data_IF_904226000908
#
_entry.id   IF_904226000908
#
_cell.length_a   1.000
_cell.length_b   1.000
_cell.length_c   1.000
_cell.angle_alpha   90.00
_cell.angle_beta   90.00
_cell.angle_gamma   90.00
#
_symmetry.space_group_name_H-M   'P 1'
#
loop_
_entity.id
_entity.type
_entity.pdbx_description
1 polymer ?
#
# COMPACT_ATOMS: atom_id res chain seq x y z
N UNK A 1 5.52 -20.75 -24.81
CA UNK A 1 4.64 -20.10 -25.05
C UNK A 1 4.62 -19.04 -24.58
N UNK A 2 4.54 -17.93 -25.08
CA UNK A 2 4.62 -16.19 -24.92
C UNK A 2 3.96 -15.82 -24.29
N UNK A 3 4.24 -15.13 -23.03
CA UNK A 3 3.22 -15.11 -21.93
C UNK A 3 2.18 -13.45 -22.37
N UNK A 4 1.06 -13.49 -22.73
CA UNK A 4 0.44 -12.36 -22.94
C UNK A 4 0.46 -11.32 -22.06
N UNK A 5 1.40 -10.27 -21.84
CA UNK A 5 1.45 -8.93 -21.30
C UNK A 5 0.28 -7.87 -21.82
N UNK A 6 -0.46 -7.23 -21.10
CA UNK A 6 -1.66 -6.23 -21.35
C UNK A 6 -1.13 -4.81 -20.51
N UNK A 7 -0.83 -4.03 -21.19
CA UNK A 7 -0.57 -2.92 -20.42
C UNK A 7 -1.94 -1.93 -20.30
N UNK A 8 -2.93 -2.06 -19.03
CA UNK A 8 -4.02 -1.31 -18.78
C UNK A 8 -4.00 0.04 -17.73
N UNK A 9 -4.21 0.80 -17.64
CA UNK A 9 -4.58 2.00 -17.12
C UNK A 9 -3.14 2.18 -16.03
N UNK A 10 -2.00 2.01 -16.26
CA UNK A 10 -0.87 2.27 -15.84
C UNK A 10 -0.39 1.25 -14.91
N UNK A 11 -0.75 -0.11 -15.22
CA UNK A 11 -0.87 -1.48 -14.53
C UNK A 11 -0.34 -2.37 -15.71
N UNK A 12 0.91 -3.07 -15.69
CA UNK A 12 1.40 -4.46 -16.64
C UNK A 12 0.32 -5.59 -16.02
N UNK A 13 -0.41 -5.97 -16.85
CA UNK A 13 -1.48 -7.43 -16.77
C UNK A 13 -1.38 -8.46 -17.43
N UNK A 14 -1.19 -9.18 -16.77
CA UNK A 14 -0.86 -11.24 -17.00
C UNK A 14 -1.96 -12.06 -16.56
N UNK A 15 -1.68 -13.15 -17.14
CA UNK A 15 -3.29 -14.15 -16.58
C UNK A 15 -3.31 -14.03 -15.07
N UNK A 16 -2.54 -14.38 -14.63
CA UNK A 16 -2.34 -14.28 -12.45
C UNK A 16 -1.86 -13.26 -12.13
N UNK A 17 -1.34 -12.25 -12.63
CA UNK A 17 -0.86 -11.30 -12.07
C UNK A 17 -0.92 -9.80 -12.55
N UNK A 18 -0.66 -8.91 -11.27
CA UNK A 18 -0.55 -7.37 -12.20
C UNK A 18 0.62 -6.92 -11.41
N UNK A 19 1.22 -5.81 -11.81
CA UNK A 19 2.25 -4.96 -11.55
C UNK A 19 1.98 -3.68 -11.98
N UNK A 20 3.02 -2.77 -11.10
CA UNK A 20 3.23 -1.50 -11.87
C UNK A 20 3.15 -1.03 -13.40
N UNK A 21 3.07 -0.45 -13.79
CA UNK A 21 3.96 -0.27 -15.04
C UNK A 21 5.42 0.19 -14.85
N UNK A 22 6.14 -0.67 -16.11
CA UNK A 22 7.39 -0.33 -16.03
C UNK A 22 8.31 1.11 -16.25
N UNK A 23 7.70 1.63 -17.02
CA UNK A 23 7.68 3.22 -17.89
C UNK A 23 7.75 3.98 -16.24
N UNK A 24 6.63 3.67 -15.75
CA UNK A 24 5.55 4.52 -14.24
C UNK A 24 6.88 4.48 -13.33
N UNK A 25 7.52 2.94 -13.25
CA UNK A 25 8.51 2.66 -12.25
C UNK A 25 9.74 3.69 -12.47
N UNK A 26 10.10 4.04 -13.54
CA UNK A 26 11.34 4.60 -14.37
C UNK A 26 11.50 5.93 -14.10
N UNK A 27 9.75 6.30 -14.70
CA UNK A 27 9.34 7.55 -14.30
C UNK A 27 9.68 7.97 -12.92
N UNK A 28 9.56 7.41 -11.80
CA UNK A 28 9.65 7.76 -10.23
C UNK A 28 10.83 7.59 -9.89
N UNK A 29 11.65 7.11 -10.70
CA UNK A 29 13.36 6.45 -10.35
C UNK A 29 14.27 7.99 -10.80
N UNK A 30 13.48 8.75 -11.69
CA UNK A 30 14.08 9.79 -11.87
C UNK A 30 13.41 11.20 -11.33
N UNK A 31 12.41 11.14 -10.81
CA UNK A 31 11.69 12.09 -10.17
C UNK A 31 12.48 12.75 -9.61
N UNK A 32 11.87 14.24 -9.49
CA UNK A 32 13.35 15.15 -8.77
C UNK A 32 12.80 15.30 -7.06
N UNK A 33 13.36 15.75 -6.12
CA UNK A 33 12.87 16.05 -5.08
C UNK A 33 12.11 17.38 -5.25
N UNK A 34 10.89 17.26 -4.81
CA UNK A 34 9.82 18.47 -4.79
C UNK A 34 10.37 19.49 -4.21
N UNK A 35 10.53 21.06 -4.42
CA UNK A 35 10.70 22.38 -4.04
C UNK A 35 9.43 22.92 -3.54
N UNK A 36 8.21 22.38 -3.92
CA UNK A 36 6.98 23.24 -3.58
C UNK A 36 5.66 22.05 -3.56
N UNK A 37 4.98 23.02 -2.78
CA UNK A 37 3.64 22.49 -2.53
C UNK A 37 3.01 21.70 -3.63
N UNK A 38 3.11 22.22 -4.89
CA UNK A 38 2.26 21.98 -6.37
C UNK A 38 3.19 20.74 -6.37
N UNK A 39 4.32 20.36 -6.51
CA UNK A 39 5.26 19.29 -6.86
C UNK A 39 4.95 17.83 -5.53
N UNK A 40 4.96 18.50 -4.67
CA UNK A 40 4.79 18.04 -3.48
C UNK A 40 2.92 16.74 -3.44
N UNK A 41 2.23 17.45 -4.01
CA UNK A 41 1.03 17.12 -4.17
C UNK A 41 1.22 16.06 -5.38
N UNK A 42 1.58 16.73 -6.98
CA UNK A 42 1.33 15.78 -7.87
C UNK A 42 2.62 14.59 -7.87
N UNK A 43 3.84 14.67 -6.60
CA UNK A 43 3.91 13.02 -6.41
C UNK A 43 3.62 12.50 -5.50
N UNK A 44 3.04 13.00 -4.74
CA UNK A 44 1.70 12.36 -3.69
C UNK A 44 0.42 11.57 -4.49
N UNK A 45 -0.14 12.07 -5.50
CA UNK A 45 -0.93 11.89 -5.94
C UNK A 45 -0.47 10.71 -7.27
N UNK A 46 0.49 10.56 -7.75
CA UNK A 46 1.35 9.54 -8.38
C UNK A 46 1.72 8.52 -7.74
N UNK A 47 1.71 8.38 -6.16
CA UNK A 47 2.49 7.19 -5.49
C UNK A 47 1.03 6.90 -5.17
N UNK A 48 0.02 7.28 -4.81
CA UNK A 48 -1.56 7.11 -4.34
C UNK A 48 -1.94 6.10 -5.32
N UNK A 49 -1.85 6.21 -6.39
CA UNK A 49 -2.18 5.75 -7.40
C UNK A 49 -1.88 4.20 -7.28
N UNK A 50 -0.90 3.92 -7.05
CA UNK A 50 0.13 2.69 -6.55
C UNK A 50 0.07 2.10 -5.13
N UNK A 51 -0.76 2.48 -4.54
CA UNK A 51 -0.50 2.38 -2.88
C UNK A 51 -1.01 1.05 -2.63
N UNK A 52 -1.49 0.42 -3.65
CA UNK A 52 -2.02 -1.13 -2.89
C UNK A 52 -0.49 -2.25 -3.84
N UNK A 53 -0.14 -1.80 -3.90
CA UNK A 53 1.71 -2.35 -3.83
C UNK A 53 2.28 -1.66 -3.11
N UNK A 54 2.47 -0.82 -2.37
CA UNK A 54 3.21 -0.49 -1.60
C UNK A 54 2.88 -1.09 -0.12
N UNK A 55 3.31 -2.21 1.04
CA UNK A 55 3.40 -1.78 2.21
C UNK A 55 3.01 -0.75 3.05
N UNK A 56 2.74 -0.76 3.81
CA UNK A 56 2.61 0.34 4.86
C UNK A 56 2.18 2.06 4.23
N UNK A 57 1.60 1.81 3.06
CA UNK A 57 1.58 3.18 2.57
C UNK A 57 1.23 4.65 3.25
N UNK A 58 0.21 4.22 4.22
CA UNK A 58 -0.20 5.47 4.92
C UNK A 58 0.55 5.80 6.23
N UNK A 59 1.24 4.75 6.61
CA UNK A 59 2.56 5.23 7.80
C UNK A 59 3.81 6.15 6.38
N UNK A 60 4.40 5.56 6.21
CA UNK A 60 5.20 5.68 4.65
C UNK A 60 5.31 7.28 4.53
N UNK A 61 3.71 7.56 3.72
CA UNK A 61 3.44 8.74 3.08
C UNK A 61 3.19 9.99 4.58
N UNK A 62 3.49 9.44 5.49
CA UNK A 62 2.78 10.37 6.10
C UNK A 62 3.55 12.19 6.66
N UNK A 63 4.90 11.54 6.92
CA UNK A 63 5.20 12.81 7.05
C UNK A 63 5.52 13.80 5.62
N UNK A 64 5.44 13.11 4.43
CA UNK A 64 5.07 14.31 3.43
C UNK A 64 3.78 14.72 2.78
N UNK A 65 2.95 13.64 3.18
CA UNK A 65 1.46 13.96 3.20
C UNK A 65 0.85 15.59 4.46
N UNK A 66 2.17 15.37 5.84
CA UNK A 66 1.37 16.60 6.42
C UNK A 66 2.28 17.64 5.99
N UNK A 67 3.56 17.67 5.14
CA UNK A 67 3.74 19.02 4.31
C UNK A 67 2.96 19.76 3.14
N UNK A 68 1.91 18.98 3.11
CA UNK A 68 0.35 19.48 2.36
C UNK A 68 -0.51 20.34 2.86
N UNK A 69 -0.13 19.82 4.53
CA UNK A 69 -1.55 20.60 4.91
C UNK A 69 -0.79 22.31 5.23
N UNK A 70 -2.35 22.76 4.95
CA UNK A 70 -2.22 24.72 5.44
C UNK A 70 -2.16 24.83 6.71
N UNK A 71 -2.39 24.33 7.39
CA UNK A 71 -1.92 24.26 8.99
C UNK A 71 -0.62 23.79 9.37
N UNK A 72 -0.03 23.27 8.87
CA UNK A 72 1.59 22.55 9.07
C UNK A 72 2.57 23.85 9.35
N UNK A 73 3.09 24.04 9.97
CA UNK A 73 4.50 24.75 10.03
C UNK A 73 5.34 24.99 9.13
N UNK A 74 5.18 23.45 8.21
CA UNK A 74 6.37 22.47 7.25
C UNK A 74 5.47 22.93 5.91
N UNK A 75 4.26 23.35 5.57
CA UNK A 75 3.87 23.89 3.99
C UNK A 75 4.45 23.85 3.47
N UNK A 76 4.56 23.11 2.22
CA UNK A 76 5.28 23.08 0.68
C UNK A 76 6.46 23.20 0.87
N UNK A 77 7.31 22.65 2.13
CA UNK A 77 8.60 22.90 2.75
C UNK A 77 9.09 21.08 2.78
N UNK A 78 10.19 20.37 2.43
CA UNK A 78 10.41 19.30 2.45
C UNK A 78 11.56 19.46 3.38
N UNK A 79 11.11 19.13 5.01
CA UNK A 79 12.15 18.70 6.28
C UNK A 79 12.63 17.90 5.68
N UNK A 80 13.67 16.91 6.74
CA UNK A 80 14.26 15.96 6.69
C UNK A 80 13.56 14.41 6.80
N UNK A 81 12.36 14.64 7.56
CA UNK A 81 11.55 13.55 7.65
C UNK A 81 10.33 13.61 6.43
N UNK A 82 10.38 14.46 5.37
CA UNK A 82 9.39 14.46 4.09
C UNK A 82 10.50 13.71 3.20
N UNK A 83 11.67 14.58 3.43
CA UNK A 83 12.87 13.99 2.25
C UNK A 83 12.77 12.44 2.57
N UNK A 84 13.14 12.31 3.63
CA UNK A 84 12.84 10.45 3.64
C UNK A 84 11.64 9.54 3.38
N UNK A 85 10.66 10.56 3.57
CA UNK A 85 8.98 9.97 3.27
C UNK A 85 9.26 9.69 1.81
N UNK A 86 10.06 10.62 0.53
CA UNK A 86 9.82 10.99 -0.28
C UNK A 86 10.70 9.64 -1.18
N UNK A 87 11.46 9.44 -0.75
CA UNK A 87 12.83 8.36 -0.95
C UNK A 87 12.17 6.76 -0.72
N UNK A 88 11.52 7.06 0.06
CA UNK A 88 10.98 5.55 0.60
C UNK A 88 10.21 5.22 -0.28
N UNK A 89 9.36 5.78 -0.39
CA UNK A 89 8.31 5.93 -1.25
C UNK A 89 8.64 5.36 -2.53
N UNK A 90 9.87 6.08 -3.20
CA UNK A 90 9.85 5.39 -4.29
C UNK A 90 10.95 4.12 -4.29
N UNK A 91 11.83 3.67 -3.39
CA UNK A 91 11.95 2.46 -3.16
C UNK A 91 11.30 1.73 -3.22
N UNK A 92 9.98 2.34 -2.12
CA UNK A 92 8.93 0.65 -2.14
C UNK A 92 8.48 0.63 -3.01
N UNK A 93 8.38 1.70 -4.27
CA UNK A 93 7.21 1.61 -5.68
C UNK A 93 8.44 0.82 -6.72
N UNK A 94 9.81 1.34 -6.97
CA UNK A 94 11.38 0.14 -7.69
C UNK A 94 10.47 -1.05 -7.08
N UNK A 95 10.54 -0.93 -5.82
CA UNK A 95 10.65 -2.39 -5.31
C UNK A 95 9.23 -3.12 -5.31
N UNK A 96 8.25 -2.71 -5.71
CA UNK A 96 6.95 -3.14 -5.53
C UNK A 96 6.39 -4.79 -5.93
N UNK A 97 6.20 -5.60 -5.26
CA UNK A 97 6.19 -6.70 -5.49
C UNK A 97 4.83 -6.85 -6.60
N UNK A 98 4.82 -8.07 -7.77
CA UNK A 98 3.84 -8.06 -8.37
C UNK A 98 2.52 -9.30 -7.28
N UNK A 99 1.65 -8.37 -7.88
CA UNK A 99 0.24 -9.01 -6.98
C UNK A 99 -0.29 -9.84 -7.45
N UNK A 100 -0.62 -11.25 -7.00
CA UNK A 100 -1.40 -12.09 -7.59
C UNK A 100 -2.64 -11.83 -7.54
N UNK A 101 -3.82 -12.38 -8.96
CA UNK A 101 -5.31 -12.21 -8.51
C UNK A 101 -5.78 -13.54 -7.93
N UNK A 102 -6.43 -13.31 -7.24
CA UNK A 102 -6.98 -13.95 -6.37
C UNK A 102 -7.56 -15.41 -6.97
N UNK A 103 -7.54 -16.55 -6.65
CA UNK A 103 -7.68 -17.82 -7.12
C UNK A 103 -9.15 -18.31 -6.15
N UNK A 104 -10.09 -18.64 -6.78
CA UNK A 104 -11.41 -18.73 -6.24
C UNK A 104 -11.82 -20.40 -6.22
N UNK A 105 -12.26 -20.26 -5.15
CA UNK A 105 -12.64 -22.24 -4.85
C UNK A 105 -13.63 -22.30 -3.86
N UNK A 106 -14.19 -23.16 -3.29
CA UNK A 106 -14.70 -23.66 -1.87
C UNK A 106 -13.55 -23.71 -1.03
N UNK A 107 -12.39 -24.35 -1.10
CA UNK A 107 -11.12 -24.39 -0.38
C UNK A 107 -10.05 -23.69 -0.42
N UNK A 108 -10.76 -22.47 -0.58
CA UNK A 108 -9.81 -20.58 -0.75
C UNK A 108 -9.26 -20.61 0.58
N UNK A 109 -8.24 -20.75 0.96
CA UNK A 109 -7.54 -20.11 2.26
C UNK A 109 -6.88 -19.25 1.93
N UNK A 110 -6.93 -17.91 2.96
CA UNK A 110 -6.43 -16.68 3.22
C UNK A 110 -5.58 -16.27 4.30
N UNK A 111 -4.43 -15.57 3.85
CA UNK A 111 -3.23 -15.36 5.37
C UNK A 111 -3.38 -13.78 5.03
N UNK A 112 -4.13 -12.83 6.54
CA UNK A 112 -4.05 -11.51 6.40
C UNK A 112 -2.99 -11.20 7.46
N UNK A 113 -2.23 -10.49 6.98
CA UNK A 113 -1.22 -10.09 7.87
C UNK A 113 -1.16 -8.45 8.05
N UNK A 114 -1.13 -8.19 9.78
CA UNK A 114 -1.82 -7.03 9.66
C UNK A 114 -0.23 -6.57 10.59
N UNK A 115 -0.29 -4.99 10.96
CA UNK A 115 0.80 -4.32 11.35
C UNK A 115 0.46 -3.07 12.20
N UNK A 116 0.76 -2.54 13.13
CA UNK A 116 -0.14 -1.20 13.69
C UNK A 116 1.51 -0.56 14.20
N UNK A 117 1.18 1.12 13.94
CA UNK A 117 2.17 1.86 14.31
C UNK A 117 1.22 3.02 14.86
N UNK A 118 1.98 3.99 15.58
CA UNK A 118 1.33 5.59 16.16
C UNK A 118 0.43 5.91 15.62
N UNK A 119 0.34 6.20 14.27
CA UNK A 119 -0.38 6.88 13.59
C UNK A 119 -0.97 6.00 12.18
N UNK A 120 -0.59 5.20 12.09
CA UNK A 120 -1.31 4.25 11.11
C UNK A 120 -1.61 2.20 11.06
N UNK A 121 -2.25 1.97 10.86
CA UNK A 121 -2.30 1.01 10.61
C UNK A 121 -2.01 0.66 8.84
N UNK A 122 -1.66 -0.91 9.09
CA UNK A 122 -1.06 -1.39 7.30
C UNK A 122 -1.91 -2.83 7.66
N UNK A 123 -2.32 -3.61 6.49
CA UNK A 123 -3.05 -4.74 6.37
C UNK A 123 -2.53 -5.05 4.79
N UNK A 124 -2.36 -6.82 4.80
CA UNK A 124 -1.79 -7.23 3.80
C UNK A 124 -2.53 -8.55 3.51
N UNK A 125 -3.41 -9.21 1.98
CA UNK A 125 -4.08 -10.14 1.79
C UNK A 125 -2.92 -10.87 0.78
N UNK A 126 -2.94 -12.30 1.47
CA UNK A 126 -1.96 -13.29 0.84
C UNK A 126 -2.96 -14.12 0.94
N UNK A 127 -2.60 -15.20 -0.21
CA UNK A 127 -2.92 -16.20 -0.36
C UNK A 127 -1.73 -17.51 -1.29
N UNK A 128 -1.96 -18.65 -0.61
CA UNK A 128 -1.03 -19.74 -0.97
C UNK A 128 -1.59 -20.24 -2.26
N UNK A 129 -0.72 -20.17 -3.73
CA UNK A 129 -1.23 -20.30 -4.72
C UNK A 129 -0.47 -22.04 -5.19
N UNK A 130 0.20 -22.62 -4.42
CA UNK A 130 0.99 -23.75 -4.53
C UNK A 130 2.34 -23.34 -5.12
N UNK A 131 2.75 -22.25 -4.73
CA UNK A 131 4.18 -21.63 -4.93
C UNK A 131 4.42 -20.68 -3.63
N UNK A 132 3.85 -20.67 -2.28
CA UNK A 132 3.76 -20.46 -1.53
C UNK A 132 2.79 -18.93 -1.46
N UNK A 133 2.63 -18.21 -0.41
CA UNK A 133 2.01 -17.24 0.20
C UNK A 133 2.43 -15.98 -0.63
N UNK A 134 1.32 -15.70 -1.54
CA UNK A 134 1.47 -14.77 -2.47
C UNK A 134 0.72 -13.56 -2.67
N UNK A 135 1.52 -12.00 -2.40
CA UNK A 135 0.46 -11.35 -1.77
C UNK A 135 -0.90 -10.73 -3.11
N UNK A 136 -2.01 -10.17 -2.87
CA UNK A 136 -3.02 -10.04 -3.64
C UNK A 136 -3.26 -8.48 -3.12
N UNK A 137 -2.96 -7.72 -1.96
CA UNK A 137 -3.58 -6.63 -2.08
C UNK A 137 -2.77 -6.22 -0.66
N UNK A 138 -2.13 -4.86 -0.30
CA UNK A 138 -1.88 -4.26 0.53
C UNK A 138 -2.72 -2.65 0.78
N UNK A 139 -3.26 -2.46 1.41
CA UNK A 139 -3.81 -1.37 2.28
C UNK A 139 -3.51 -1.06 3.49
N UNK A 140 -3.31 0.11 3.81
CA UNK A 140 -3.24 1.22 4.76
C UNK A 140 -4.04 2.52 5.08
N UNK A 141 -4.33 2.45 6.69
CA UNK A 141 -5.18 4.01 6.66
C UNK A 141 -4.12 4.37 8.03
N UNK A 142 -4.82 5.81 8.19
CA UNK A 142 -4.04 6.78 8.89
C UNK A 142 -5.27 6.79 10.05
N UNK A 143 -4.53 6.69 11.68
CA UNK A 143 -5.32 6.78 12.70
C UNK A 143 -6.27 7.81 12.52
N UNK A 144 -7.36 7.54 13.34
CA UNK A 144 -7.95 8.96 13.75
C UNK A 144 -7.35 9.46 14.84
N UNK A 145 -7.04 10.95 15.54
CA UNK A 145 -7.05 11.50 16.83
C UNK A 145 -7.07 10.82 18.05
N UNK A 146 -8.66 10.29 17.40
CA UNK A 146 -8.82 9.17 19.04
C UNK A 146 -8.28 7.44 19.46
N UNK A 147 -8.43 7.24 17.84
CA UNK A 147 -7.58 6.26 17.82
C UNK A 147 -6.16 6.10 17.73
N UNK A 148 -5.35 7.07 17.93
CA UNK A 148 -3.65 7.79 18.45
C UNK A 148 -3.57 6.85 19.82
N UNK A 149 -4.62 7.40 20.67
CA UNK A 149 -4.47 7.31 21.66
C UNK A 149 -5.32 5.53 22.51
N UNK A 150 -5.37 4.80 21.54
CA UNK A 150 -5.53 3.84 21.97
C UNK A 150 -4.30 2.94 22.39
N UNK A 151 -4.53 1.81 23.21
CA UNK A 151 -3.05 1.04 23.57
C UNK A 151 -2.61 0.11 22.18
N UNK A 152 -1.49 -0.59 22.35
CA UNK A 152 -1.29 -1.45 20.83
C UNK A 152 -1.59 -2.41 20.87
N UNK A 153 -2.31 -3.08 21.86
CA UNK A 153 -3.19 -4.21 21.35
C UNK A 153 -4.48 -3.53 20.99
N UNK A 154 -5.13 -2.37 21.72
CA UNK A 154 -6.72 -2.28 20.87
C UNK A 154 -6.23 -1.61 19.26
N UNK A 155 -4.86 -0.82 19.06
CA UNK A 155 -4.65 -0.49 17.46
C UNK A 155 -4.18 -2.07 17.03
N UNK A 156 -3.37 -3.21 17.64
CA UNK A 156 -3.20 -4.38 16.41
C UNK A 156 -5.17 -5.03 15.99
N UNK A 157 -5.67 -4.57 17.17
CA UNK A 157 -7.18 -5.60 17.15
C UNK A 157 -8.07 -4.93 16.10
N UNK A 158 -7.58 -3.11 15.78
CA UNK A 158 -8.16 -2.36 15.26
C UNK A 158 -7.63 -2.61 13.23
N UNK A 159 -6.16 -2.84 13.53
CA UNK A 159 -6.20 -3.49 12.01
C UNK A 159 -6.60 -4.33 11.89
N UNK A 160 -6.65 -5.42 12.70
CA UNK A 160 -7.75 -6.86 12.05
C UNK A 160 -8.55 -6.93 11.70
N UNK A 161 -9.70 -5.69 12.48
CA UNK A 161 -10.99 -5.43 12.84
C UNK A 161 -11.11 -4.80 10.62
N UNK A 162 -10.46 -3.52 10.42
CA UNK A 162 -10.37 -3.47 9.34
C UNK A 162 -9.92 -4.10 7.98
N UNK A 163 -9.06 -4.67 8.29
CA UNK A 163 -8.07 -5.53 7.72
C UNK A 163 -9.66 -6.53 6.81
N UNK A 164 -10.21 -7.44 7.93
CA UNK A 164 -11.55 -8.11 7.70
C UNK A 164 -12.37 -7.30 6.70
N UNK A 165 -12.78 -5.83 7.18
CA UNK A 165 -13.85 -5.31 6.67
C UNK A 165 -13.58 -4.98 5.59
N UNK A 166 -12.36 -4.70 4.98
CA UNK A 166 -11.56 -4.08 3.56
C UNK A 166 -11.73 -5.31 2.86
N UNK A 167 -11.19 -5.88 3.27
CA UNK A 167 -10.66 -7.54 2.39
C UNK A 167 -12.12 -8.64 2.21
N UNK A 168 -13.06 -8.04 2.53
CA UNK A 168 -14.12 -8.84 2.91
C UNK A 168 -14.87 -8.83 1.45
N UNK A 169 -14.83 -8.72 0.23
CA UNK A 169 -14.99 -8.85 -1.09
C UNK A 169 -14.33 -9.97 -2.04
N UNK A 170 -12.66 -9.82 -1.24
CA UNK A 170 -12.05 -11.37 -1.26
C UNK A 170 -12.06 -12.54 -0.22
N UNK A 171 -12.56 -12.24 0.64
CA UNK A 171 -12.92 -13.41 1.61
C UNK A 171 -14.14 -13.96 1.78
N UNK A 172 -14.98 -13.60 0.89
CA UNK A 172 -16.48 -13.61 0.82
C UNK A 172 -16.23 -15.45 0.40
N UNK A 173 -17.03 -16.18 1.02
CA UNK A 173 -17.09 -17.99 0.22
C UNK A 173 -15.61 -18.40 0.85
N UNK A 174 -14.53 -18.30 1.24
CA UNK A 174 -13.36 -18.68 1.34
C UNK A 174 -13.57 -19.80 2.81
N UNK A 175 -13.12 -20.99 2.98
CA UNK A 175 -12.68 -22.10 4.13
C UNK A 175 -12.00 -21.31 4.98
N UNK A 176 -10.93 -20.57 4.87
CA UNK A 176 -10.51 -20.55 6.62
C UNK A 176 -9.30 -18.73 5.62
N UNK A 177 -9.51 -18.53 7.26
CA UNK A 177 -8.88 -16.63 6.94
C UNK A 177 -7.52 -17.21 8.11
N UNK A 178 -6.21 -17.19 8.22
CA UNK A 178 -5.63 -16.94 9.28
C UNK A 178 -5.21 -15.79 9.77
N UNK A 179 -4.63 -15.37 10.02
CA UNK A 179 -4.99 -13.94 10.79
C UNK A 179 -2.82 -13.85 11.59
N UNK A 180 -1.99 -12.98 11.01
CA UNK A 180 -0.84 -13.09 11.78
C UNK A 180 -0.35 -11.87 11.88
#
# INVERSE_FOLDING_TARGET
MGRALYLFLGHLISKDRTSPDPEKVEAVKKWPLPINLHEIRGFLGFVNFYRKFIPNFAAVSAPLTESTKTTSPHCGQMNEEAKKSFYDLKESLVKAPTLAFRVTGRDAEFTVITDACDKAIGYALHQDQGAGLQPLAYEARKLSKHEQNYSVQEKELLAIVEAVRVFRPYLQGCASITVW
#
